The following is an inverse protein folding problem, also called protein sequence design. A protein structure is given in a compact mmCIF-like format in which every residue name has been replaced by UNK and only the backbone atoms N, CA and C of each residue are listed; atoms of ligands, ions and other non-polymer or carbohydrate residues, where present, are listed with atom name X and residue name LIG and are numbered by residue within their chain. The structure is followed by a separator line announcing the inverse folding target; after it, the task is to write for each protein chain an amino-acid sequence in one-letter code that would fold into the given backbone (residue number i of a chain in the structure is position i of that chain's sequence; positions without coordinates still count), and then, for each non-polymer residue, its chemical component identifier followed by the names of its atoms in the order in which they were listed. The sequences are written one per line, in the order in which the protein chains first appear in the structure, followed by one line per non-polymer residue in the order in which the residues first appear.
data_IF_044675429282
#
_entry.id   IF_044675429282
#
_cell.length_a   1.000
_cell.length_b   1.000
_cell.length_c   1.000
_cell.angle_alpha   90.00
_cell.angle_beta   90.00
_cell.angle_gamma   90.00
#
_symmetry.space_group_name_H-M   'P 1'
#
loop_
_entity.id
_entity.type
_entity.pdbx_description
1 polymer ?
#
# COMPACT_ATOMS: atom_id res chain seq x y z
N UNK A 1 -0.93 4.68 -34.45
CA UNK A 1 0.26 3.84 -33.51
C UNK A 1 -0.65 3.69 -32.07
N UNK A 2 -1.84 2.21 -32.72
CA UNK A 2 -2.82 1.86 -30.94
C UNK A 2 -1.72 1.66 -30.29
N UNK A 3 -1.80 2.58 -29.18
CA UNK A 3 -1.13 2.23 -27.28
C UNK A 3 -2.29 1.40 -27.21
N UNK A 4 -2.14 0.05 -27.43
CA UNK A 4 -2.91 -1.28 -26.51
C UNK A 4 -2.16 -0.93 -25.22
N UNK A 5 -2.88 -0.52 -24.56
CA UNK A 5 -2.33 -0.33 -23.05
C UNK A 5 -2.62 -1.68 -22.74
N UNK A 6 -1.31 -2.73 -22.50
CA UNK A 6 -1.60 -4.01 -21.87
C UNK A 6 -2.58 -4.02 -20.96
N UNK A 7 -3.42 -4.22 -20.83
CA UNK A 7 -4.78 -4.41 -19.76
C UNK A 7 -3.98 -4.96 -18.51
N UNK A 8 -3.51 -6.23 -18.84
CA UNK A 8 -2.66 -7.17 -18.35
C UNK A 8 -1.69 -6.61 -17.66
N UNK A 9 -0.93 -5.89 -18.20
CA UNK A 9 0.04 -5.27 -17.26
C UNK A 9 -0.51 -4.32 -16.38
N UNK A 10 -1.75 -3.48 -16.30
CA UNK A 10 -2.50 -2.84 -15.47
C UNK A 10 -3.33 -3.73 -14.54
N UNK A 11 -3.18 -5.08 -14.74
CA UNK A 11 -4.14 -5.84 -13.58
C UNK A 11 -2.45 -6.62 -12.79
N UNK A 12 -1.64 -6.85 -13.31
CA UNK A 12 -0.09 -7.15 -12.71
C UNK A 12 0.49 -6.30 -11.97
N UNK A 13 0.43 -5.15 -12.31
CA UNK A 13 0.41 -4.13 -11.25
C UNK A 13 -0.49 -3.82 -10.34
N UNK A 14 -1.45 -4.22 -10.31
CA UNK A 14 -2.65 -3.74 -9.23
C UNK A 14 -2.72 -5.13 -8.08
N UNK A 15 -2.32 -6.70 -8.54
CA UNK A 15 -1.71 -7.31 -8.29
C UNK A 15 -0.58 -6.70 -7.01
N UNK A 16 0.70 -6.33 -7.53
CA UNK A 16 1.74 -6.14 -7.17
C UNK A 16 1.36 -5.17 -5.88
N UNK A 17 0.74 -4.04 -6.20
CA UNK A 17 0.15 -2.72 -5.16
C UNK A 17 -0.81 -3.75 -3.89
N UNK A 18 -1.37 -4.63 -4.32
CA UNK A 18 -2.32 -4.92 -3.65
C UNK A 18 -1.85 -5.98 -2.77
N UNK A 19 -0.69 -6.53 -2.96
CA UNK A 19 0.81 -7.32 -2.30
C UNK A 19 0.74 -6.76 -0.89
N UNK A 20 1.52 -5.86 -1.42
CA UNK A 20 2.18 -4.70 -0.49
C UNK A 20 1.64 -4.00 0.30
N UNK A 21 0.36 -4.07 0.03
CA UNK A 21 -0.76 -3.86 0.99
C UNK A 21 -1.06 -4.73 2.03
N UNK A 22 -1.26 -6.07 1.27
CA UNK A 22 -0.75 -7.19 2.71
C UNK A 22 0.37 -7.79 3.49
N UNK A 23 1.17 -7.45 2.73
CA UNK A 23 2.75 -7.94 3.54
C UNK A 23 2.73 -6.53 4.85
N UNK A 24 2.31 -5.34 4.17
CA UNK A 24 2.69 -3.91 5.37
C UNK A 24 1.39 -4.25 6.61
N UNK A 25 0.47 -4.87 6.46
CA UNK A 25 -0.51 -5.30 7.12
C UNK A 25 -0.20 -6.73 8.14
N UNK A 26 0.31 -7.55 7.49
CA UNK A 26 0.90 -8.89 8.01
C UNK A 26 2.23 -8.75 8.69
N UNK A 27 3.01 -9.38 8.47
CA UNK A 27 4.58 -9.68 8.78
C UNK A 27 4.76 -8.22 9.08
N UNK A 28 4.54 -7.07 8.40
CA UNK A 28 5.20 -5.81 9.12
C UNK A 28 4.38 -5.06 9.93
N UNK A 29 3.19 -4.58 9.85
CA UNK A 29 2.17 -4.26 11.43
C UNK A 29 2.66 -5.76 12.61
N UNK A 30 2.73 -6.92 12.29
CA UNK A 30 3.56 -7.76 13.51
C UNK A 30 4.76 -7.27 13.71
N UNK A 31 5.52 -7.26 13.00
CA UNK A 31 7.03 -6.79 13.38
C UNK A 31 7.03 -5.16 14.40
N UNK A 32 6.52 -4.33 13.93
CA UNK A 32 5.88 -2.75 14.39
C UNK A 32 5.64 -2.74 15.57
N UNK A 33 4.05 -3.93 15.57
CA UNK A 33 3.78 -4.04 17.04
C UNK A 33 4.45 -4.94 18.10
N UNK A 34 5.55 -5.31 17.95
CA UNK A 34 6.56 -6.13 18.50
C UNK A 34 7.80 -5.60 18.81
N UNK A 35 7.87 -4.10 18.06
CA UNK A 35 8.70 -2.74 18.60
C UNK A 35 8.31 -2.67 19.98
N UNK A 36 8.35 -2.67 21.25
CA UNK A 36 7.99 -2.28 22.96
C UNK A 36 9.09 -2.72 23.46
N UNK A 37 9.75 -1.67 23.91
CA UNK A 37 10.89 -1.77 25.17
C UNK A 37 9.95 -1.73 26.38
N UNK A 38 10.54 -2.88 26.76
CA UNK A 38 10.21 -3.03 28.44
C UNK A 38 10.27 -2.38 29.21
N UNK A 39 9.49 -2.39 30.54
CA UNK A 39 9.50 -1.10 31.64
C UNK A 39 10.87 -1.35 32.03
N UNK A 40 11.85 0.15 32.06
CA UNK A 40 13.01 0.03 32.49
C UNK A 40 14.60 -0.23 31.59
N UNK A 41 13.68 0.02 30.65
CA UNK A 41 14.82 -0.33 29.26
C UNK A 41 16.09 0.72 29.38
N UNK A 42 15.40 2.02 29.64
CA UNK A 42 16.12 3.05 29.53
C UNK A 42 16.73 3.37 31.25
N UNK A 43 18.04 3.45 31.16
CA UNK A 43 18.58 4.01 32.69
C UNK A 43 17.81 5.65 32.91
N UNK A 44 18.03 5.70 34.20
CA UNK A 44 17.21 7.07 34.35
C UNK A 44 17.69 8.19 34.41
N UNK A 45 18.85 8.56 33.56
CA UNK A 45 20.13 9.52 33.04
C UNK A 45 19.27 9.77 31.61
N UNK A 46 19.28 8.50 30.84
CA UNK A 46 18.45 8.41 29.61
C UNK A 46 17.35 8.82 29.44
N UNK A 47 16.33 8.59 30.13
CA UNK A 47 14.91 9.09 30.17
C UNK A 47 14.86 10.77 30.84
N UNK A 48 16.06 11.17 31.72
CA UNK A 48 16.14 12.73 31.81
C UNK A 48 16.44 13.49 30.86
N UNK A 49 17.09 12.61 29.57
CA UNK A 49 17.87 13.77 28.48
C UNK A 49 16.76 12.91 27.30
N UNK A 50 15.50 12.40 26.84
CA UNK A 50 14.33 12.70 26.34
C UNK A 50 14.56 11.54 25.53
N UNK A 51 15.20 10.36 26.03
CA UNK A 51 15.49 8.97 25.09
C UNK A 51 13.88 8.44 24.74
N UNK A 52 13.44 8.10 25.54
CA UNK A 52 12.34 7.62 26.51
C UNK A 52 10.87 8.10 25.16
N UNK A 53 11.04 9.78 25.40
CA UNK A 53 9.89 10.72 24.40
C UNK A 53 10.50 10.20 23.26
N UNK A 54 11.85 10.31 22.65
CA UNK A 54 12.38 10.10 21.39
C UNK A 54 11.78 8.53 20.85
N UNK A 55 11.88 7.70 21.56
CA UNK A 55 11.64 6.57 20.88
C UNK A 55 10.46 5.87 21.06
N UNK A 56 9.44 7.17 21.46
CA UNK A 56 8.10 6.46 21.54
C UNK A 56 7.30 7.25 20.42
N UNK A 57 8.02 8.39 19.81
CA UNK A 57 7.74 9.15 18.69
C UNK A 57 8.21 8.51 17.34
N UNK A 58 9.10 7.74 17.77
CA UNK A 58 9.74 7.30 16.47
C UNK A 58 8.38 5.48 16.28
N UNK A 59 8.18 5.23 17.37
CA UNK A 59 7.01 4.04 17.94
C UNK A 59 6.21 4.05 17.04
N UNK A 60 4.97 5.57 17.41
CA UNK A 60 4.30 5.94 16.92
C UNK A 60 4.10 6.21 15.48
N UNK A 61 5.33 7.32 15.06
CA UNK A 61 5.68 7.00 13.67
C UNK A 61 5.28 5.90 12.66
N UNK A 62 6.08 5.33 13.27
CA UNK A 62 6.44 3.86 12.18
C UNK A 62 4.65 2.70 12.33
N UNK A 63 4.38 2.88 13.76
CA UNK A 63 2.90 2.80 13.62
C UNK A 63 2.17 3.19 12.64
N UNK A 64 1.81 4.80 12.82
CA UNK A 64 0.94 5.04 11.85
C UNK A 64 1.19 5.15 10.12
N UNK A 65 2.62 5.05 9.79
CA UNK A 65 2.95 4.65 8.78
C UNK A 65 2.68 3.31 8.15
N UNK A 66 2.74 2.43 9.12
CA UNK A 66 2.17 0.94 9.07
C UNK A 66 0.64 0.93 8.79
N UNK A 67 -0.21 1.56 9.54
CA UNK A 67 -1.39 2.19 9.36
C UNK A 67 -1.96 2.10 8.08
N UNK A 68 -1.51 3.69 7.73
CA UNK A 68 -2.13 4.35 6.57
C UNK A 68 -1.23 3.88 5.14
N UNK A 69 -0.34 3.50 5.26
CA UNK A 69 0.20 2.89 4.12
C UNK A 69 -0.47 1.50 3.26
N UNK A 70 -1.22 0.46 3.72
CA UNK A 70 -1.80 -0.46 3.24
C UNK A 70 -3.33 0.39 2.44
N UNK A 71 -3.97 1.12 2.90
CA UNK A 71 -5.32 1.91 2.73
C UNK A 71 -5.05 2.47 1.48
N UNK A 72 -3.85 3.37 1.17
CA UNK A 72 -3.46 3.62 0.01
C UNK A 72 -2.96 3.35 -1.20
N UNK A 73 -2.00 1.63 -0.85
CA UNK A 73 -2.09 1.15 -1.59
C UNK A 73 -2.91 0.08 -2.50
N UNK A 74 -4.08 -0.10 -1.40
CA UNK A 74 -5.26 -0.66 -2.00
C UNK A 74 -6.29 -0.05 -3.19
N UNK A 75 -5.87 1.50 -2.95
CA UNK A 75 -6.61 2.40 -3.87
C UNK A 75 -5.95 2.78 -4.85
N UNK A 76 -4.76 2.40 -5.15
CA UNK A 76 -3.47 2.30 -6.18
C UNK A 76 -4.12 1.14 -6.96
N UNK A 77 -4.42 0.35 -6.01
CA UNK A 77 -4.86 -1.54 -7.00
C UNK A 77 -5.76 -1.36 -7.58
N UNK A 78 -6.92 -1.03 -6.69
CA UNK A 78 -9.02 -0.34 -7.44
C UNK A 78 -8.27 0.50 -8.15
N UNK A 79 -7.66 1.42 -8.37
CA UNK A 79 -7.88 2.36 -9.60
C UNK A 79 -7.06 1.91 -10.77
N UNK A 80 -6.29 1.14 -10.67
CA UNK A 80 -5.47 0.25 -11.66
C UNK A 80 -6.38 -0.76 -12.43
N UNK A 81 -7.26 -1.53 -11.89
CA UNK A 81 -8.03 -2.55 -11.95
C UNK A 81 -9.23 -1.88 -12.79
N UNK A 82 -9.89 -1.08 -12.03
CA UNK A 82 -11.09 0.48 -13.03
C UNK A 82 -10.63 0.98 -14.13
N UNK A 83 -9.47 1.19 -14.17
CA UNK A 83 -8.32 1.59 -15.74
C UNK A 83 -8.77 0.39 -16.59
N UNK A 84 -7.86 -0.82 -16.48
CA UNK A 84 -8.41 -1.91 -17.11
C UNK A 84 -9.59 -2.31 -17.62
N UNK A 85 -10.34 -2.15 -16.77
CA UNK A 85 -11.85 -2.41 -17.07
C UNK A 85 -12.30 -1.85 -18.29
N UNK A 86 -12.59 -0.16 -17.76
CA UNK A 86 -12.63 0.71 -18.57
C UNK A 86 -12.10 0.42 -19.80
N UNK A 87 -10.71 0.24 -19.91
CA UNK A 87 -10.13 -0.10 -21.92
C UNK A 87 -11.00 -0.97 -22.28
N UNK A 88 -10.68 -2.36 -21.59
CA UNK A 88 -11.93 -3.42 -21.92
C UNK A 88 -13.13 -2.93 -22.81
N UNK A 89 -13.94 -2.51 -21.78
CA UNK A 89 -15.12 -2.13 -22.05
C UNK A 89 -15.08 -1.28 -23.61
N UNK A 90 -14.29 -0.51 -23.49
CA UNK A 90 -14.23 0.76 -24.86
C UNK A 90 -13.64 -0.22 -26.16
N UNK A 91 -12.54 -0.79 -25.70
CA UNK A 91 -11.98 -1.48 -26.99
C UNK A 91 -13.06 -2.79 -27.51
N UNK A 92 -14.10 -3.39 -26.90
CA UNK A 92 -15.70 -3.92 -26.98
C UNK A 92 -16.50 -3.49 -27.42
N UNK A 93 -16.03 -2.01 -27.24
CA UNK A 93 -17.69 -1.58 -27.58
C UNK A 93 -17.06 -0.60 -28.99
N UNK A 94 -16.07 -0.44 -29.60
CA UNK A 94 -15.40 -0.19 -30.58
C UNK A 94 -15.27 -0.85 -31.72
N UNK A 95 -14.87 -2.66 -31.27
CA UNK A 95 -15.18 -3.80 -31.66
C UNK A 95 -16.50 -3.69 -32.20
N UNK A 96 -17.55 -3.57 -31.85
CA UNK A 96 -19.55 -3.99 -31.76
C UNK A 96 -19.47 -2.43 -32.77
N UNK A 97 -19.35 -1.87 -32.66
CA UNK A 97 -19.35 -0.59 -33.46
C UNK A 97 -18.91 -0.48 -35.20
N UNK A 98 -17.72 -1.34 -35.39
CA UNK A 98 -17.31 -1.20 -36.20
C UNK A 98 -17.77 -2.66 -37.30
N UNK A 99 -18.10 -3.26 -36.71
CA UNK A 99 -19.12 -4.76 -37.17
C UNK A 99 -20.70 -4.16 -37.55
N UNK A 100 -21.02 -3.46 -37.33
CA UNK A 100 -22.50 -2.75 -37.55
C UNK A 100 -22.05 -1.87 -38.61
N UNK A 101 -21.10 -1.25 -38.95
CA UNK A 101 -20.80 -0.06 -40.17
C UNK A 101 -21.05 -0.61 -41.49
#
# INVERSE_FOLDING_TARGET
MNVKVDTDDLRVDAENWSGFAADTQGPTAAKVASLTLPDGAFPGAAMDIGVGDAYETVRSTVDTLAGDGPPAFRTVSSTLRDAAQLYDDTDLQSELDFDRA
#
